data_IF_613912162274
#
_entry.id   IF_613912162274
#
_cell.length_a   1.000
_cell.length_b   1.000
_cell.length_c   1.000
_cell.angle_alpha   90.00
_cell.angle_beta   90.00
_cell.angle_gamma   90.00
#
_symmetry.space_group_name_H-M   'P 1'
#
loop_
_entity.id
_entity.type
_entity.pdbx_description
1 polymer ?
#
# COMPACT_ATOMS: atom_id res chain seq x y z
N UNK A 1 74.88 4.82 -30.92
CA UNK A 1 73.95 4.61 -30.78
C UNK A 1 73.42 3.75 -29.33
N UNK A 2 72.87 4.02 -28.56
CA UNK A 2 72.40 3.38 -27.67
C UNK A 2 70.73 3.42 -27.69
N UNK A 3 69.89 1.94 -27.69
CA UNK A 3 68.30 2.32 -27.74
C UNK A 3 67.96 2.70 -26.26
N UNK A 4 67.04 3.39 -25.75
CA UNK A 4 66.01 3.60 -24.87
C UNK A 4 65.06 2.70 -24.75
N UNK A 5 65.32 1.95 -23.82
CA UNK A 5 64.01 1.15 -22.89
C UNK A 5 62.75 2.29 -22.87
N UNK A 6 62.15 2.06 -23.61
CA UNK A 6 61.07 2.53 -22.91
C UNK A 6 60.25 1.23 -22.04
N UNK A 7 60.12 1.75 -21.21
CA UNK A 7 59.03 1.26 -19.85
C UNK A 7 57.62 1.57 -19.94
N UNK A 8 57.26 1.05 -20.44
CA UNK A 8 56.04 1.32 -21.05
C UNK A 8 54.90 0.75 -19.39
N UNK A 9 54.70 1.16 -18.17
CA UNK A 9 53.87 0.52 -17.26
C UNK A 9 52.48 0.80 -18.03
N UNK A 10 51.64 -0.29 -17.90
CA UNK A 10 49.89 -0.04 -17.77
C UNK A 10 50.10 0.21 -16.80
N UNK A 11 48.87 0.90 -16.67
CA UNK A 11 48.09 1.21 -15.72
C UNK A 11 47.38 0.09 -14.72
N UNK A 12 47.76 -0.37 -13.66
CA UNK A 12 47.17 -1.49 -13.19
C UNK A 12 45.78 -1.59 -13.23
N UNK A 13 45.74 -3.06 -13.40
CA UNK A 13 43.98 -3.35 -13.41
C UNK A 13 43.10 -3.29 -11.88
N UNK A 14 43.80 -3.22 -11.00
CA UNK A 14 43.87 -2.81 -9.81
C UNK A 14 42.85 -1.42 -9.03
N UNK A 15 42.98 -0.79 -10.01
CA UNK A 15 42.00 1.01 -9.69
C UNK A 15 41.12 1.05 -10.35
N UNK A 16 40.49 -0.02 -11.04
CA UNK A 16 38.87 -0.60 -11.48
C UNK A 16 38.42 -0.83 -10.61
N UNK A 17 39.02 -2.12 -9.89
CA UNK A 17 38.33 -2.76 -9.15
C UNK A 17 37.73 -2.49 -7.07
N UNK A 18 38.84 -1.16 -6.98
CA UNK A 18 39.39 0.01 -6.01
C UNK A 18 37.94 0.82 -6.30
N UNK A 19 37.94 1.34 -7.30
CA UNK A 19 36.53 2.31 -7.82
C UNK A 19 35.62 1.71 -7.48
N UNK A 20 35.34 0.41 -8.09
CA UNK A 20 34.03 -0.09 -8.10
C UNK A 20 33.53 -0.94 -6.32
N UNK A 21 34.47 -0.77 -5.71
CA UNK A 21 34.54 -1.35 -4.39
C UNK A 21 34.05 0.27 -3.35
N UNK A 22 34.48 1.18 -3.89
CA UNK A 22 34.65 2.68 -3.01
C UNK A 22 33.06 2.78 -3.71
N UNK A 23 32.67 2.86 -5.03
CA UNK A 23 31.31 3.12 -5.14
C UNK A 23 30.29 2.61 -4.68
N UNK A 24 30.21 1.20 -4.58
CA UNK A 24 29.40 0.55 -3.94
C UNK A 24 29.17 0.78 -2.41
N UNK A 25 30.56 0.89 -1.90
CA UNK A 25 30.46 1.42 -0.67
C UNK A 25 29.86 2.66 0.16
N UNK A 26 29.97 4.05 -1.11
CA UNK A 26 29.29 5.11 -1.00
C UNK A 26 27.85 4.97 -1.62
N UNK A 27 27.32 4.01 -2.43
CA UNK A 27 25.76 3.63 -2.50
C UNK A 27 25.35 2.93 -1.15
N UNK A 28 25.94 2.21 -0.27
CA UNK A 28 25.64 1.72 1.33
C UNK A 28 25.60 2.70 1.92
N UNK A 29 26.51 3.45 2.00
CA UNK A 29 26.50 4.69 2.87
C UNK A 29 25.25 5.78 2.92
N UNK A 30 25.01 5.86 1.24
CA UNK A 30 24.05 6.56 0.85
C UNK A 30 22.48 6.08 1.52
N UNK A 31 22.29 4.62 0.68
CA UNK A 31 21.00 3.81 1.29
C UNK A 31 20.96 4.28 2.82
N UNK A 32 21.88 3.81 3.84
CA UNK A 32 22.10 4.12 5.04
C UNK A 32 21.67 5.08 5.93
N UNK A 33 22.00 5.90 5.18
CA UNK A 33 21.67 8.05 5.32
C UNK A 33 19.54 8.24 4.76
N UNK A 34 19.52 7.49 3.63
CA UNK A 34 18.49 7.44 3.61
C UNK A 34 17.16 6.84 4.54
N UNK A 35 17.82 5.59 4.98
CA UNK A 35 17.16 4.68 5.99
C UNK A 35 16.82 5.69 6.87
N UNK A 36 17.62 6.46 7.68
CA UNK A 36 18.11 6.95 9.05
C UNK A 36 17.21 8.35 8.70
N UNK A 37 17.35 8.84 7.51
CA UNK A 37 16.41 10.10 7.01
C UNK A 37 14.78 9.50 7.21
N UNK A 38 14.14 8.91 6.41
CA UNK A 38 13.16 8.33 7.10
C UNK A 38 12.75 7.71 8.18
N UNK A 39 13.86 7.17 9.18
CA UNK A 39 13.42 7.23 10.45
C UNK A 39 12.86 8.12 10.90
N UNK A 40 13.58 9.45 10.70
CA UNK A 40 13.51 10.82 11.16
C UNK A 40 12.62 10.99 11.20
N UNK A 41 12.31 11.33 9.91
CA UNK A 41 10.91 12.35 9.12
C UNK A 41 9.85 11.15 9.83
N UNK A 42 9.87 10.22 10.22
CA UNK A 42 8.50 9.17 10.54
C UNK A 42 8.72 10.16 12.13
N UNK A 43 9.68 10.20 12.82
CA UNK A 43 10.01 10.93 13.73
C UNK A 43 9.48 12.57 14.20
N UNK A 44 9.93 13.02 13.14
CA UNK A 44 9.37 14.48 12.80
C UNK A 44 8.19 14.86 12.11
N UNK A 45 7.05 13.72 12.33
CA UNK A 45 6.20 14.31 11.70
C UNK A 45 5.60 14.23 10.27
N UNK A 46 6.44 13.59 9.17
CA UNK A 46 6.52 13.17 7.73
C UNK A 46 5.06 12.24 7.44
N UNK A 47 4.93 11.65 8.47
CA UNK A 47 3.62 10.64 8.14
C UNK A 47 2.20 12.12 8.94
N UNK A 48 2.69 12.73 9.59
CA UNK A 48 1.22 13.93 10.16
C UNK A 48 1.31 14.68 8.56
N UNK A 49 2.20 15.35 8.21
CA UNK A 49 2.11 16.01 6.78
C UNK A 49 1.40 14.85 5.56
N UNK A 50 1.54 13.96 5.91
CA UNK A 50 0.86 13.45 4.52
C UNK A 50 -0.41 12.67 5.07
N UNK A 51 -0.88 12.54 6.23
CA UNK A 51 -1.94 11.99 6.69
C UNK A 51 -3.00 13.46 6.55
N UNK A 52 -2.82 14.63 6.62
CA UNK A 52 -3.47 15.75 6.75
C UNK A 52 -3.50 16.11 4.81
N UNK A 53 -2.24 15.69 4.12
CA UNK A 53 -2.67 15.92 2.78
C UNK A 53 -3.65 14.86 2.66
N UNK A 54 -3.84 13.78 2.82
CA UNK A 54 -4.75 12.56 2.19
C UNK A 54 -6.12 12.98 2.95
N UNK A 55 -6.12 13.74 4.25
CA UNK A 55 -7.29 14.01 4.47
C UNK A 55 -8.36 15.54 4.42
N UNK A 56 -7.21 15.79 3.43
CA UNK A 56 -7.47 17.32 2.59
C UNK A 56 -8.83 17.26 1.67
N UNK A 57 -9.42 18.08 1.51
CA UNK A 57 -10.41 18.03 0.68
C UNK A 57 -10.26 19.07 -1.01
N UNK A 58 -8.54 19.23 -0.75
CA UNK A 58 -7.92 19.35 -2.09
C UNK A 58 -7.52 18.15 -3.01
N UNK A 59 -8.33 17.77 -3.85
CA UNK A 59 -7.49 17.04 -4.69
C UNK A 59 -6.35 16.91 -5.33
N UNK A 60 -5.34 17.71 -5.34
CA UNK A 60 -4.55 17.77 -5.54
C UNK A 60 -3.14 17.27 -4.85
N UNK A 61 -3.61 17.88 -3.59
CA UNK A 61 -3.24 17.44 -2.10
C UNK A 61 -3.10 15.99 -1.66
N UNK A 62 -4.17 15.25 -1.86
CA UNK A 62 -4.32 13.62 -2.05
C UNK A 62 -3.58 13.12 -3.02
N UNK A 63 -4.17 13.39 -4.32
CA UNK A 63 -2.70 12.79 -5.04
C UNK A 63 -1.51 12.81 -4.79
N UNK A 64 -1.00 13.91 -4.64
CA UNK A 64 0.54 14.23 -4.45
C UNK A 64 1.01 13.08 -3.21
N UNK A 65 0.40 13.24 -2.06
CA UNK A 65 0.37 12.45 -1.29
C UNK A 65 0.29 10.79 -1.18
N UNK A 66 -0.89 10.42 -2.21
CA UNK A 66 -0.50 8.95 -2.74
C UNK A 66 0.42 8.52 -3.35
N UNK A 67 0.96 9.37 -4.48
CA UNK A 67 2.10 9.82 -4.58
C UNK A 67 3.51 8.92 -4.24
N UNK A 68 3.45 10.13 -3.05
CA UNK A 68 4.99 10.48 -2.39
C UNK A 68 4.76 9.27 -1.68
N UNK A 69 3.80 8.65 -0.88
CA UNK A 69 3.60 7.16 -0.49
C UNK A 69 4.22 5.79 -1.06
N UNK A 70 4.02 6.07 -2.67
CA UNK A 70 4.33 4.96 -3.28
C UNK A 70 5.88 4.32 -2.86
N UNK A 71 6.92 5.61 -2.30
CA UNK A 71 8.16 5.49 -2.18
C UNK A 71 8.65 5.24 -0.90
N UNK A 72 7.62 5.25 0.06
CA UNK A 72 7.73 4.70 1.71
C UNK A 72 7.45 3.24 2.29
N UNK A 73 8.50 2.75 3.32
CA UNK A 73 8.28 1.46 3.91
C UNK A 73 6.87 1.19 4.13
N UNK A 74 6.93 -0.12 4.07
CA UNK A 74 5.54 -1.04 4.42
C UNK A 74 4.74 -0.33 6.04
N UNK A 75 5.98 -0.36 7.16
CA UNK A 75 5.59 0.08 8.33
C UNK A 75 4.80 1.46 8.49
N UNK A 76 5.26 2.57 7.68
CA UNK A 76 5.30 3.86 7.47
C UNK A 76 3.66 3.56 6.67
N UNK A 77 3.68 2.84 5.36
CA UNK A 77 2.13 2.93 5.26
C UNK A 77 0.88 2.33 6.71
N UNK A 78 0.96 1.53 7.47
CA UNK A 78 0.69 0.98 7.66
C UNK A 78 0.54 1.97 9.52
N UNK A 79 1.07 2.92 9.33
CA UNK A 79 1.08 4.23 10.60
C UNK A 79 -0.42 4.98 9.91
N UNK A 80 -0.34 4.94 8.36
CA UNK A 80 -1.28 5.87 8.00
C UNK A 80 -2.40 4.80 6.99
N UNK A 81 -2.74 3.97 7.91
CA UNK A 81 -3.75 2.61 7.18
C UNK A 81 -5.13 3.39 7.34
N UNK A 82 -5.15 3.92 8.74
CA UNK A 82 -6.94 4.52 8.96
C UNK A 82 -7.46 5.63 7.43
N UNK A 83 -6.37 6.50 7.45
CA UNK A 83 -6.61 7.50 6.05
C UNK A 83 -6.68 7.26 4.65
N UNK A 84 -5.66 6.05 4.73
CA UNK A 84 -5.65 5.77 3.37
C UNK A 84 -6.83 4.86 3.22
N UNK A 85 -7.42 3.77 3.73
CA UNK A 85 -8.38 3.09 4.14
C UNK A 85 -9.69 4.34 3.62
N UNK A 86 -10.13 5.12 4.11
CA UNK A 86 -10.89 6.05 3.80
C UNK A 86 -11.07 6.78 2.78
N UNK A 87 -9.99 6.62 1.96
CA UNK A 87 -9.92 7.07 0.21
C UNK A 87 -10.25 5.63 -0.32
N UNK A 88 -10.55 4.47 -0.14
CA UNK A 88 -11.19 3.38 -0.63
C UNK A 88 -12.95 3.41 -0.73
N UNK A 89 -13.12 4.53 0.27
CA UNK A 89 -14.55 4.74 -0.09
C UNK A 89 -14.96 6.28 -0.91
N UNK A 90 -14.09 6.73 -1.75
CA UNK A 90 -13.83 7.17 -2.80
C UNK A 90 -13.68 6.49 -3.83
N UNK A 91 -14.77 6.86 -4.90
CA UNK A 91 -13.94 6.18 -6.04
C UNK A 91 -13.34 6.64 -6.83
N UNK A 92 -12.91 7.46 -6.66
CA UNK A 92 -11.57 8.22 -7.91
C UNK A 92 -10.39 7.70 -6.84
N UNK A 93 -9.94 7.65 -5.72
CA UNK A 93 -9.36 7.01 -4.84
C UNK A 93 -8.57 5.46 -4.68
N UNK A 94 -9.93 4.84 -5.02
CA UNK A 94 -10.14 3.30 -5.00
C UNK A 94 -8.70 2.41 -4.61
N UNK A 95 -8.61 2.75 -6.05
CA UNK A 95 -7.40 1.61 -7.05
C UNK A 95 -5.95 2.09 -6.31
N UNK A 96 -6.03 3.19 -5.70
CA UNK A 96 -4.70 3.90 -5.53
C UNK A 96 -4.64 3.33 -4.23
N UNK A 97 -5.34 3.96 -3.37
CA UNK A 97 -5.23 3.59 -2.01
C UNK A 97 -5.38 1.56 -2.04
N UNK A 98 -5.91 1.03 -2.61
CA UNK A 98 -5.80 -0.31 -2.06
C UNK A 98 -4.39 -1.01 -2.91
N UNK A 99 -3.76 -0.06 -3.85
CA UNK A 99 -2.00 -0.76 -4.33
C UNK A 99 -1.37 -0.71 -3.02
N UNK A 100 -1.75 1.28 -2.29
CA UNK A 100 -0.48 1.28 -1.01
C UNK A 100 -1.01 0.39 -0.05
N UNK A 101 -2.00 -0.37 0.71
CA UNK A 101 -2.68 -1.10 1.63
C UNK A 101 -1.78 -2.34 1.08
N UNK A 102 -2.15 -3.02 -0.20
CA UNK A 102 -1.05 -3.80 -1.07
C UNK A 102 0.22 -4.26 -0.50
N UNK A 103 0.59 -3.02 -0.47
CA UNK A 103 2.81 -2.59 -0.48
C UNK A 103 2.73 -3.29 1.41
N UNK A 104 1.81 -3.65 2.44
CA UNK A 104 1.92 -3.85 3.97
C UNK A 104 1.52 -5.53 3.71
N UNK A 105 2.95 -6.03 3.95
CA UNK A 105 2.31 -7.48 4.61
C UNK A 105 1.55 -8.03 5.01
N UNK A 106 0.75 -9.21 4.46
CA UNK A 106 -0.93 -9.60 4.65
C UNK A 106 -0.93 -9.80 6.01
N UNK A 107 -0.08 -10.53 6.65
CA UNK A 107 -0.20 -10.57 8.06
C UNK A 107 -0.37 -9.43 9.33
N UNK A 108 0.45 -8.90 8.82
CA UNK A 108 0.34 -7.22 9.70
C UNK A 108 -0.88 -6.20 9.02
N UNK A 109 -1.40 -6.35 8.03
CA UNK A 109 -2.81 -5.98 6.88
C UNK A 109 -3.76 -6.46 7.65
N UNK A 110 -3.88 -7.67 7.31
CA UNK A 110 -5.35 -8.53 7.99
C UNK A 110 -5.79 -7.53 9.62
N UNK A 111 -4.43 -7.70 10.18
CA UNK A 111 -4.73 -7.60 11.72
C UNK A 111 -5.17 -6.12 11.83
N UNK A 112 -5.00 -5.24 11.44
CA UNK A 112 -5.04 -3.61 10.89
C UNK A 112 -6.42 -3.51 10.27
N UNK A 113 -6.48 -3.78 9.50
CA UNK A 113 -7.48 -3.52 7.90
C UNK A 113 -8.86 -3.63 8.34
N UNK A 114 -8.74 -5.30 8.72
CA UNK A 114 -10.08 -5.97 9.12
C UNK A 114 -10.76 -5.38 10.15
N UNK A 115 -9.98 -4.91 11.30
CA UNK A 115 -10.90 -4.03 12.24
C UNK A 115 -11.55 -3.03 11.78
N UNK A 116 -11.18 -1.78 10.82
CA UNK A 116 -11.19 -1.00 10.42
C UNK A 116 -12.77 -1.13 9.40
N UNK A 117 -12.60 -2.27 8.63
CA UNK A 117 -13.57 -2.79 7.73
C UNK A 117 -14.63 -2.53 8.07
N UNK A 118 -14.97 -3.88 9.52
CA UNK A 118 -15.88 -3.92 10.44
C UNK A 118 -16.88 -2.85 11.31
N UNK A 119 -15.50 -2.06 11.48
CA UNK A 119 -15.25 -1.12 12.75
C UNK A 119 -16.51 0.06 11.78
N UNK A 120 -16.22 0.24 10.47
CA UNK A 120 -17.32 0.79 9.82
C UNK A 120 -18.32 0.53 9.05
N UNK A 121 -18.70 -1.20 8.80
CA UNK A 121 -19.87 -1.36 8.13
C UNK A 121 -20.56 -1.01 9.43
N UNK A 122 -20.35 -1.50 10.38
CA UNK A 122 -21.09 -1.80 11.73
C UNK A 122 -21.60 -0.63 12.78
N UNK A 123 -20.88 0.35 12.02
CA UNK A 123 -21.01 1.50 12.74
C UNK A 123 -22.43 2.72 12.64
N UNK A 124 -22.83 3.01 13.59
CA UNK A 124 -24.03 3.40 13.57
C UNK A 124 -24.90 4.82 12.85
N UNK A 125 -23.65 5.70 12.26
CA UNK A 125 -23.29 6.51 11.02
C UNK A 125 -23.00 5.41 9.63
N UNK A 126 -23.22 4.43 9.40
CA UNK A 126 -23.48 3.70 8.09
C UNK A 126 -23.84 4.47 6.94
N UNK A 127 -23.43 4.65 6.17
CA UNK A 127 -23.89 5.16 5.22
C UNK A 127 -23.80 4.52 3.87
N UNK A 128 -22.85 3.57 3.45
CA UNK A 128 -22.67 2.49 2.63
C UNK A 128 -23.78 1.97 2.22
N UNK A 129 -24.07 2.70 0.57
CA UNK A 129 -25.08 1.67 -0.44
C UNK A 129 -24.36 0.46 -0.61
N UNK A 130 -25.21 -0.40 -1.25
CA UNK A 130 -25.09 -1.80 -1.79
C UNK A 130 -23.23 -2.03 -2.54
N UNK A 131 -23.24 -0.74 -3.53
CA UNK A 131 -21.95 -1.04 -3.81
C UNK A 131 -20.69 -1.01 -3.20
N UNK A 132 -20.68 0.10 -1.89
CA UNK A 132 -19.67 0.58 -1.24
C UNK A 132 -19.17 -1.13 -0.25
N UNK A 133 -20.21 -1.40 0.06
CA UNK A 133 -20.56 -3.47 0.88
C UNK A 133 -19.72 -3.61 -0.12
N UNK A 134 -20.24 -3.75 -1.47
CA UNK A 134 -19.41 -5.18 -2.38
C UNK A 134 -17.51 -4.89 -2.69
N UNK A 135 -17.73 -3.04 -2.84
CA UNK A 135 -16.06 -2.46 -2.73
C UNK A 135 -15.16 -3.65 -1.63
N UNK A 136 -15.77 -3.70 -0.10
CA UNK A 136 -14.95 -3.91 0.96
C UNK A 136 -14.83 -5.27 1.31
N UNK A 137 -15.64 -6.23 0.37
CA UNK A 137 -15.85 -7.57 0.22
C UNK A 137 -14.92 -7.59 -0.81
N UNK A 138 -14.75 -7.18 -2.31
CA UNK A 138 -13.85 -7.43 -3.14
C UNK A 138 -12.22 -6.65 -2.73
N UNK A 139 -12.18 -5.59 -1.92
CA UNK A 139 -10.85 -5.50 -1.26
C UNK A 139 -10.22 -6.31 -0.47
N UNK A 140 -11.24 -7.24 0.14
CA UNK A 140 -10.70 -8.23 1.26
C UNK A 140 -10.47 -9.69 0.71
N UNK A 141 -11.43 -9.84 -0.43
CA UNK A 141 -10.62 -11.02 -1.42
C UNK A 141 -9.71 -10.68 -2.11
N UNK A 142 -8.88 -9.48 -2.75
CA UNK A 142 -7.60 -9.13 -2.87
C UNK A 142 -6.82 -9.50 -2.42
N UNK A 143 -6.59 -9.03 -1.17
CA UNK A 143 -5.69 -9.53 -0.07
C UNK A 143 -5.71 -10.72 0.16
N UNK A 144 -6.03 -11.62 0.34
CA UNK A 144 -6.73 -12.87 0.45
C UNK A 144 -7.20 -13.22 1.59
N UNK A 145 -7.88 -12.13 2.21
CA UNK A 145 -8.53 -12.25 3.54
C UNK A 145 -10.73 -12.69 3.25
N UNK A 146 -10.16 -14.15 2.86
CA UNK A 146 -11.60 -14.78 1.98
C UNK A 146 -12.24 -14.87 3.48
N UNK A 147 -12.43 -15.13 3.98
CA UNK A 147 -13.01 -15.40 5.64
C UNK A 147 -13.63 -14.02 6.22
N UNK A 148 -12.98 -12.63 6.16
CA UNK A 148 -13.23 -11.67 6.12
C UNK A 148 -14.74 -11.27 5.35
N UNK A 149 -14.06 -11.08 3.56
CA UNK A 149 -14.78 -10.96 3.04
C UNK A 149 -15.70 -12.25 2.88
N UNK A 150 -16.33 -12.99 3.55
CA UNK A 150 -17.29 -13.93 3.31
C UNK A 150 -18.25 -13.37 4.17
N UNK A 151 -17.73 -13.04 5.47
CA UNK A 151 -18.29 -12.31 6.51
C UNK A 151 -19.11 -11.20 6.10
N UNK A 152 -18.16 -10.25 5.74
CA UNK A 152 -19.14 -9.02 4.79
C UNK A 152 -20.30 -9.49 4.10
N UNK A 153 -20.02 -10.23 2.83
CA UNK A 153 -21.18 -10.35 2.63
C UNK A 153 -22.30 -11.29 3.17
N UNK A 154 -22.29 -12.04 4.32
CA UNK A 154 -23.18 -12.43 5.42
C UNK A 154 -24.09 -11.28 5.78
N UNK A 155 -22.77 -10.52 6.52
CA UNK A 155 -23.32 -8.96 7.33
C UNK A 155 -24.52 -8.11 6.17
N UNK A 156 -24.03 -8.25 4.80
CA UNK A 156 -24.52 -7.61 3.56
C UNK A 156 -26.17 -8.48 3.35
N UNK A 157 -26.06 -9.67 3.76
CA UNK A 157 -27.43 -10.70 3.45
C UNK A 157 -28.36 -10.43 4.70
N UNK A 158 -27.76 -10.05 5.71
CA UNK A 158 -28.68 -9.93 6.75
C UNK A 158 -29.36 -8.42 7.05
N UNK A 159 -28.99 -7.33 6.08
CA UNK A 159 -29.23 -5.90 6.08
C UNK A 159 -30.34 -5.85 5.94
N UNK A 160 -30.91 -4.39 6.50
CA UNK A 160 -32.75 -4.05 6.23
C UNK A 160 -32.73 -3.60 4.93
N UNK A 161 -31.52 -3.02 4.61
CA UNK A 161 -31.53 -2.74 3.32
C UNK A 161 -31.60 -3.54 1.88
N UNK A 162 -32.77 -3.44 1.00
CA UNK A 162 -33.26 -4.51 0.34
C UNK A 162 -31.98 -4.57 -0.88
N UNK A 163 -31.35 -3.57 -0.89
CA UNK A 163 -30.09 -3.68 -2.23
C UNK A 163 -29.09 -4.05 -1.37
N UNK A 164 -28.43 -3.91 -0.07
CA UNK A 164 -27.27 -4.18 0.56
C UNK A 164 -27.96 -6.01 0.61
N UNK A 165 -28.93 -6.15 1.12
CA UNK A 165 -29.33 -7.51 1.10
C UNK A 165 -29.41 -8.20 -0.39
N UNK A 166 -29.93 -7.58 -1.64
CA UNK A 166 -29.23 -8.66 -2.72
C UNK A 166 -28.44 -8.69 -3.02
N UNK A 167 -27.23 -7.30 -2.67
CA UNK A 167 -25.80 -7.87 -3.10
C UNK A 167 -24.80 -8.40 -1.75
N UNK A 168 -25.49 -8.79 -1.12
CA UNK A 168 -25.02 -10.01 -0.26
C UNK A 168 -25.27 -11.19 -0.55
N UNK A 169 -26.44 -11.72 -0.95
CA UNK A 169 -26.78 -12.66 -1.74
C UNK A 169 -26.13 -13.02 -3.16
N UNK A 170 -25.70 -12.01 -4.12
CA UNK A 170 -24.86 -11.87 -5.42
C UNK A 170 -23.22 -12.60 -4.65
N UNK A 171 -23.37 -12.21 -4.12
CA UNK A 171 -21.49 -12.25 -3.57
C UNK A 171 -21.29 -13.58 -2.70
N UNK A 172 -22.32 -14.34 -1.75
CA UNK A 172 -22.38 -14.96 -1.68
C UNK A 172 -22.51 -16.39 -2.61
N UNK A 173 -23.19 -16.25 -3.76
CA UNK A 173 -23.11 -16.87 -5.21
C UNK A 173 -21.82 -16.75 -5.56
N UNK A 174 -21.43 -15.80 -6.13
CA UNK A 174 -20.53 -15.99 -6.74
C UNK A 174 -19.26 -16.52 -5.82
N UNK A 175 -18.94 -16.20 -4.28
CA UNK A 175 -17.55 -17.10 -4.08
C UNK A 175 -17.81 -18.79 -3.66
N UNK A 176 -19.29 -18.82 -4.07
CA UNK A 176 -19.72 -20.55 -4.07
C UNK A 176 -19.33 -20.67 -5.36
N UNK A 177 -19.19 -20.33 -6.37
CA UNK A 177 -19.16 -21.15 -7.83
C UNK A 177 -17.83 -20.70 -7.84
N UNK A 178 -17.19 -21.90 -7.89
CA UNK A 178 -15.59 -22.73 -8.28
C UNK A 178 -14.68 -21.96 -9.71
N UNK A 179 -13.63 -21.11 -9.76
CA UNK A 179 -13.03 -20.66 -10.80
C UNK A 179 -13.75 -19.15 -11.65
N UNK A 180 -14.76 -18.58 -11.32
CA UNK A 180 -14.47 -16.78 -11.09
C UNK A 180 -13.51 -16.63 -10.97
N UNK A 181 -13.35 -15.56 -11.63
CA UNK A 181 -12.32 -14.65 -11.04
C UNK A 181 -12.89 -13.56 -10.17
N UNK A 182 -11.96 -12.85 -9.19
CA UNK A 182 -11.94 -11.92 -8.79
C UNK A 182 -12.23 -10.68 -9.51
N UNK A 183 -13.29 -10.21 -10.31
CA UNK A 183 -12.91 -9.27 -11.19
C UNK A 183 -12.12 -8.44 -11.68
N UNK A 184 -11.46 -8.49 -12.72
CA UNK A 184 -10.44 -8.22 -12.95
C UNK A 184 -10.15 -6.45 -13.07
#
# INVERSE_FOLDING_TARGET
MQPEELTNEAPSDNTELDAASDFRAACDALNRAADSISLLSSKCGGTSILQSMLESKNTKEVRTALRALHDFDPRQILELILPIYRLTEVSTYYFSAVRLLAMVPAKKLKRALVPLVFDRLLGPDNDYDYYSWRLNALMLEYFGFDDAAQRVAILALASDDPEVREAGAEMIAEMATPGSPPYG
#
